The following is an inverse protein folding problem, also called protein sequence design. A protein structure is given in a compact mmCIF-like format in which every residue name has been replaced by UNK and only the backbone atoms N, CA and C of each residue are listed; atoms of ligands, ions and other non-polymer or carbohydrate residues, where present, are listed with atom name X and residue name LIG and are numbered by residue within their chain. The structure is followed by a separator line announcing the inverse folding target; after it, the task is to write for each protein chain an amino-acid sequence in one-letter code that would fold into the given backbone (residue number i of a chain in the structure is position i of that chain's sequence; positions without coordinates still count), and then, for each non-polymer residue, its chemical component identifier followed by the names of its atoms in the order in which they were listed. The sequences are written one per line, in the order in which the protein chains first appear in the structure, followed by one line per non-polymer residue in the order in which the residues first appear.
data_IF_317517609788
#
_entry.id   IF_317517609788
#
_cell.length_a   1.000
_cell.length_b   1.000
_cell.length_c   1.000
_cell.angle_alpha   90.00
_cell.angle_beta   90.00
_cell.angle_gamma   90.00
#
_symmetry.space_group_name_H-M   'P 1'
#
loop_
_entity.id
_entity.type
_entity.pdbx_description
1 polymer ?
#
# COMPACT_ATOMS: atom_id res chain seq x y z
N UNK A 1 19.40 -3.91 -0.24
CA UNK A 1 19.62 -3.99 1.17
C UNK A 1 18.34 -4.49 1.93
N UNK A 2 18.17 -5.27 2.78
CA UNK A 2 16.51 -5.67 3.23
C UNK A 2 15.56 -4.69 4.09
N UNK A 3 16.52 -4.04 4.43
CA UNK A 3 16.24 -2.61 5.35
C UNK A 3 15.54 -1.49 4.17
N UNK A 4 16.35 -1.45 3.30
CA UNK A 4 15.73 -0.45 2.04
C UNK A 4 14.55 -0.93 1.50
N UNK A 5 14.12 -2.21 1.29
CA UNK A 5 12.70 -3.01 0.78
C UNK A 5 11.50 -2.48 1.70
N UNK A 6 12.04 -2.90 2.76
CA UNK A 6 11.15 -2.72 4.33
C UNK A 6 10.56 -1.33 4.32
N UNK A 7 11.57 -0.61 4.15
CA UNK A 7 11.51 0.78 4.33
C UNK A 7 10.57 1.29 3.35
N UNK A 8 10.49 0.92 2.26
CA UNK A 8 9.66 1.21 0.86
C UNK A 8 8.04 0.44 1.08
N UNK A 9 8.13 -0.75 1.63
CA UNK A 9 6.77 -1.55 2.10
C UNK A 9 5.96 -0.62 3.01
N UNK A 10 6.44 0.06 3.79
CA UNK A 10 6.12 0.65 4.48
C UNK A 10 5.47 1.92 4.39
N UNK A 11 6.41 3.05 3.60
CA UNK A 11 6.05 3.73 3.28
C UNK A 11 4.30 3.49 2.03
N UNK A 12 4.65 2.34 1.15
CA UNK A 12 3.31 2.30 0.24
C UNK A 12 1.91 1.55 1.16
N UNK A 13 2.36 0.87 2.06
CA UNK A 13 0.99 -0.11 2.63
C UNK A 13 0.73 0.56 4.06
N UNK A 14 1.45 1.30 4.73
CA UNK A 14 1.04 1.68 6.36
C UNK A 14 1.14 3.21 6.12
N UNK A 15 1.91 4.17 5.17
CA UNK A 15 1.82 5.30 5.08
C UNK A 15 0.17 5.31 4.51
N UNK A 16 0.03 4.58 3.40
CA UNK A 16 -1.13 4.99 2.29
C UNK A 16 -2.26 4.54 3.04
N UNK A 17 -2.29 3.66 3.24
CA UNK A 17 -3.28 3.21 4.24
C UNK A 17 -3.92 4.51 5.04
N UNK A 18 -3.15 5.00 6.13
CA UNK A 18 -3.54 6.15 7.11
C UNK A 18 -3.80 7.05 5.92
N UNK A 19 -3.28 7.27 4.98
CA UNK A 19 -3.83 8.52 3.95
C UNK A 19 -5.20 8.39 3.33
N UNK A 20 -5.37 6.82 2.99
CA UNK A 20 -6.87 6.49 2.51
C UNK A 20 -7.75 6.59 3.54
N UNK A 21 -7.47 6.12 4.86
CA UNK A 21 -8.22 6.37 5.54
C UNK A 21 -9.12 7.98 6.03
N UNK A 22 -7.78 8.45 6.24
CA UNK A 22 -8.10 10.00 6.16
C UNK A 22 -9.25 10.62 4.97
N UNK A 23 -8.24 10.69 3.58
CA UNK A 23 -9.09 11.00 2.66
C UNK A 23 -10.94 10.59 2.54
N UNK A 24 -10.57 9.17 2.47
CA UNK A 24 -12.47 8.89 2.57
C UNK A 24 -13.07 9.50 3.98
N UNK A 25 -12.58 9.30 5.21
CA UNK A 25 -13.26 10.26 6.50
C UNK A 25 -13.44 11.31 5.95
N UNK A 26 -12.76 12.49 5.45
CA UNK A 26 -12.71 13.67 5.15
C UNK A 26 -13.55 13.63 3.88
N UNK A 27 -13.79 13.08 2.82
CA UNK A 27 -14.80 12.91 1.79
C UNK A 27 -16.34 12.97 2.43
N UNK A 28 -16.47 11.68 3.23
CA UNK A 28 -17.76 11.31 3.77
C UNK A 28 -18.41 12.53 4.64
N UNK A 29 -17.44 13.38 5.46
CA UNK A 29 -17.91 14.26 6.26
C UNK A 29 -18.70 15.44 5.34
N UNK A 30 -17.59 15.79 4.18
CA UNK A 30 -17.64 16.91 3.14
C UNK A 30 -18.75 16.90 2.34
N UNK A 31 -19.81 15.41 2.38
CA UNK A 31 -20.59 15.44 1.76
C UNK A 31 -22.32 16.39 2.30
N UNK A 32 -21.55 16.84 3.68
CA UNK A 32 -22.74 17.36 4.43
C UNK A 32 -22.85 18.88 5.06
N UNK A 33 -21.03 18.77 5.26
CA UNK A 33 -20.60 20.34 5.95
C UNK A 33 -19.44 20.64 5.88
N UNK A 34 -19.07 21.68 6.35
CA UNK A 34 -17.52 22.00 6.61
C UNK A 34 -16.90 21.53 7.42
N UNK A 35 -15.26 21.27 7.57
CA UNK A 35 -14.78 20.77 8.65
C UNK A 35 -13.68 21.86 9.07
N UNK A 36 -13.49 22.16 10.43
CA UNK A 36 -12.25 23.02 11.11
C UNK A 36 -11.10 22.51 10.90
N UNK A 37 -10.51 23.13 11.24
CA UNK A 37 -8.80 22.40 11.58
C UNK A 37 -8.74 21.57 12.50
N UNK A 38 -9.16 21.98 13.27
CA UNK A 38 -9.48 20.58 14.67
C UNK A 38 -9.74 19.26 14.18
N UNK A 39 -10.88 19.51 13.44
CA UNK A 39 -11.36 18.23 13.40
C UNK A 39 -10.54 17.33 12.28
N UNK A 40 -9.87 18.06 10.78
CA UNK A 40 -9.04 17.48 9.95
C UNK A 40 -8.08 17.06 10.81
N UNK A 41 -7.46 17.74 11.71
CA UNK A 41 -5.70 17.21 12.69
C UNK A 41 -6.66 15.78 13.53
N UNK A 42 -7.71 15.85 14.14
CA UNK A 42 -8.47 14.62 14.56
C UNK A 42 -8.56 13.29 13.58
N UNK A 43 -9.40 13.48 12.76
CA UNK A 43 -9.13 12.60 11.17
C UNK A 43 -7.77 12.28 11.18
N UNK A 44 -6.95 12.92 10.35
CA UNK A 44 -5.71 12.38 10.74
C UNK A 44 -4.84 11.75 11.73
N UNK A 45 -4.56 12.19 13.10
CA UNK A 45 -4.59 10.97 13.84
C UNK A 45 -5.41 9.83 14.17
N UNK A 46 -6.60 9.61 14.21
CA UNK A 46 -7.42 8.98 14.10
C UNK A 46 -6.90 7.68 12.96
N UNK A 47 -7.02 8.30 11.52
CA UNK A 47 -5.90 7.66 10.26
C UNK A 47 -4.79 6.65 10.58
N UNK A 48 -3.62 7.97 11.50
CA UNK A 48 -2.41 7.14 11.50
C UNK A 48 -2.68 5.90 12.63
N UNK A 49 -3.45 6.46 13.51
CA UNK A 49 -3.81 5.62 15.17
C UNK A 49 -4.33 3.93 14.36
N UNK A 50 -5.31 3.86 13.37
CA UNK A 50 -5.67 2.96 12.64
C UNK A 50 -4.94 2.19 12.11
N UNK A 51 -3.40 2.84 11.26
CA UNK A 51 -2.85 1.98 10.26
C UNK A 51 -1.61 1.95 10.92
N UNK A 52 -0.79 2.56 12.31
CA UNK A 52 0.10 2.34 12.46
C UNK A 52 0.11 1.59 13.86
N UNK A 53 -0.78 1.43 14.03
CA UNK A 53 -1.33 0.50 15.34
C UNK A 53 -0.39 0.91 16.78
N UNK A 54 0.17 -0.12 17.10
CA UNK A 54 1.49 -0.31 18.15
C UNK A 54 2.76 0.12 17.68
N UNK A 55 2.81 0.43 16.44
CA UNK A 55 3.99 0.62 16.18
C UNK A 55 5.09 2.12 15.83
N UNK A 56 4.24 2.88 16.74
CA UNK A 56 4.36 4.24 16.74
C UNK A 56 3.71 4.69 18.12
N UNK A 57 4.51 5.38 18.80
CA UNK A 57 3.62 6.07 20.48
C UNK A 57 3.02 7.69 19.79
N UNK A 58 1.68 7.79 20.16
CA UNK A 58 0.52 8.96 19.72
C UNK A 58 1.27 9.98 20.08
N UNK A 59 2.03 10.03 20.12
CA UNK A 59 2.93 11.60 20.94
C UNK A 59 3.70 11.90 20.07
N UNK A 60 4.24 11.11 18.55
CA UNK A 60 4.69 11.27 17.49
C UNK A 60 3.91 11.38 16.65
N UNK A 61 2.79 10.75 16.52
CA UNK A 61 2.06 11.54 15.29
C UNK A 61 1.60 12.93 14.88
N UNK A 62 1.82 12.95 13.38
CA UNK A 62 1.66 14.85 13.22
C UNK A 62 0.26 14.93 12.55
N UNK A 63 -0.26 15.72 13.64
CA UNK A 63 -2.07 15.73 13.35
C UNK A 63 -1.90 17.06 11.68
N UNK A 64 -0.96 17.69 11.14
CA UNK A 64 -0.57 18.73 10.61
C UNK A 64 -0.43 17.86 8.94
N UNK A 65 -0.14 15.94 8.85
CA UNK A 65 0.62 15.70 7.22
C UNK A 65 -0.54 15.68 6.65
N UNK A 66 -2.11 16.17 6.84
CA UNK A 66 -2.88 16.49 5.40
C UNK A 66 -2.41 17.64 5.00
N UNK A 67 -1.71 18.71 5.63
CA UNK A 67 -1.16 20.01 4.67
C UNK A 67 0.16 19.46 3.71
N UNK A 68 1.19 18.78 4.66
CA UNK A 68 2.65 18.37 4.22
C UNK A 68 2.02 17.45 3.16
N UNK A 69 0.88 16.50 2.40
CA UNK A 69 1.21 15.69 1.59
C UNK A 69 -0.02 16.40 0.78
N UNK A 70 0.95 17.09 -0.91
CA UNK A 70 0.29 17.65 -2.02
C UNK A 70 -0.67 16.48 -2.49
N UNK A 71 -0.80 15.42 -2.54
CA UNK A 71 -1.36 14.39 -3.39
C UNK A 71 -2.94 14.51 -2.73
N UNK A 72 -3.56 15.06 -1.46
CA UNK A 72 -4.88 15.37 -1.58
C UNK A 72 -5.45 16.65 -2.37
N UNK A 73 -4.39 17.24 -2.62
CA UNK A 73 -5.10 18.79 -3.56
C UNK A 73 -5.00 18.10 -5.21
N UNK A 74 -4.78 16.52 -5.57
CA UNK A 74 -4.85 16.57 -7.36
C UNK A 74 -5.87 16.14 -6.85
N UNK A 75 -5.87 14.33 -7.96
CA UNK A 75 -7.32 13.68 -7.91
C UNK A 75 -7.73 12.77 -6.39
N UNK A 76 -8.69 12.05 -6.49
CA UNK A 76 -9.17 11.70 -5.30
C UNK A 76 -8.61 10.66 -5.22
N UNK A 77 -7.75 9.63 -4.27
CA UNK A 77 -7.55 8.32 -3.83
C UNK A 77 -6.20 8.70 -4.80
N UNK A 78 -5.89 9.37 -5.05
CA UNK A 78 -4.04 9.08 -5.80
C UNK A 78 -3.19 8.56 -5.51
N UNK A 79 -3.27 8.42 -4.20
CA UNK A 79 -2.06 7.86 -2.96
C UNK A 79 -2.21 6.26 -3.73
N UNK A 80 -3.70 5.46 -3.47
CA UNK A 80 -3.83 4.47 -3.42
C UNK A 80 -3.31 3.01 -4.89
N UNK A 81 -3.47 4.05 -5.89
CA UNK A 81 -2.23 3.40 -6.96
C UNK A 81 -1.13 2.78 -6.63
N UNK A 82 -0.01 3.86 -5.59
CA UNK A 82 1.02 2.86 -5.25
C UNK A 82 0.58 1.48 -4.25
N UNK A 83 -0.35 1.62 -3.34
CA UNK A 83 -0.48 0.26 -2.54
C UNK A 83 -0.74 -1.13 -3.39
N UNK A 84 -1.67 -0.32 -4.24
CA UNK A 84 -1.64 -1.43 -5.40
C UNK A 84 -0.92 -1.82 -6.02
N UNK A 85 0.04 -1.38 -7.17
CA UNK A 85 0.78 -1.50 -7.74
C UNK A 85 2.13 -2.39 -6.70
N UNK A 86 2.24 -1.76 -5.71
CA UNK A 86 3.09 -2.54 -4.88
C UNK A 86 2.91 -3.87 -4.58
N UNK A 87 1.83 -4.04 -4.21
CA UNK A 87 1.45 -5.56 -3.77
C UNK A 87 1.01 -6.37 -4.55
N UNK A 88 0.53 -5.61 -6.16
CA UNK A 88 0.63 -6.42 -7.42
C UNK A 88 2.25 -6.67 -7.76
N UNK A 89 2.87 -6.13 -7.55
CA UNK A 89 4.36 -6.43 -8.29
C UNK A 89 4.74 -7.61 -7.26
N UNK A 90 4.60 -7.70 -6.00
CA UNK A 90 5.48 -8.54 -5.15
C UNK A 90 4.37 -9.96 -5.12
N UNK A 91 3.16 -10.21 -5.90
CA UNK A 91 2.64 -11.40 -6.06
C UNK A 91 3.11 -11.87 -7.91
N UNK A 92 3.03 -10.79 -8.38
CA UNK A 92 3.37 -11.34 -9.68
C UNK A 92 5.31 -11.91 -9.59
N UNK A 93 5.64 -11.09 -8.54
CA UNK A 93 6.89 -11.84 -8.38
C UNK A 93 7.11 -13.56 -7.71
N UNK A 94 5.76 -13.39 -7.12
CA UNK A 94 6.18 -14.79 -6.06
C UNK A 94 5.82 -15.68 -7.16
N UNK A 95 4.77 -15.29 -8.15
CA UNK A 95 4.51 -16.14 -9.50
C UNK A 95 5.35 -16.58 -10.05
N UNK A 96 6.23 -15.48 -10.44
CA UNK A 96 8.04 -15.85 -11.24
C UNK A 96 8.92 -16.97 -10.27
N UNK A 97 8.75 -16.72 -9.17
CA UNK A 97 9.67 -17.85 -8.30
C UNK A 97 8.91 -19.06 -8.25
N UNK A 98 7.55 -18.96 -8.71
CA UNK A 98 7.37 -20.39 -8.57
C UNK A 98 7.13 -21.08 -9.66
N UNK A 99 6.69 -20.67 -11.13
CA UNK A 99 6.82 -21.09 -12.45
C UNK A 99 7.38 -19.53 -13.72
N UNK A 100 8.52 -19.46 -13.43
CA UNK A 100 9.20 -18.38 -14.30
C UNK A 100 9.04 -18.63 -16.25
N UNK A 101 8.96 -20.24 -16.87
CA UNK A 101 8.67 -20.20 -17.97
C UNK A 101 7.21 -19.67 -18.01
N UNK A 102 6.35 -20.59 -17.07
CA UNK A 102 5.34 -19.57 -17.54
C UNK A 102 4.92 -18.23 -17.10
N UNK A 103 5.54 -17.50 -16.59
CA UNK A 103 5.24 -16.22 -16.34
C UNK A 103 6.07 -15.47 -17.52
N UNK A 104 6.62 -15.73 -17.84
CA UNK A 104 7.32 -14.98 -18.46
C UNK A 104 6.72 -14.22 -19.93
N UNK A 105 6.15 -15.44 -20.58
CA UNK A 105 5.19 -14.88 -21.98
C UNK A 105 3.99 -14.50 -21.38
N UNK A 106 3.40 -14.51 -20.14
CA UNK A 106 2.46 -14.00 -19.71
C UNK A 106 2.88 -12.55 -19.25
N UNK A 107 3.92 -12.42 -18.39
CA UNK A 107 4.15 -10.72 -18.33
C UNK A 107 4.67 -9.88 -19.44
N UNK A 108 5.13 -10.90 -20.29
CA UNK A 108 5.18 -9.74 -21.94
C UNK A 108 3.75 -9.80 -22.23
N UNK A 109 2.89 -10.43 -22.65
CA UNK A 109 1.28 -9.73 -22.64
C UNK A 109 0.87 -9.05 -21.71
N UNK A 110 1.00 -8.87 -20.56
CA UNK A 110 0.45 -7.70 -19.57
C UNK A 110 1.43 -6.46 -19.82
N UNK A 111 2.47 -6.50 -20.04
CA UNK A 111 3.51 -5.36 -20.71
C UNK A 111 2.64 -4.63 -21.99
N UNK A 112 2.79 -5.37 -22.95
CA UNK A 112 2.00 -5.21 -24.56
C UNK A 112 0.56 -4.79 -24.05
N UNK A 113 -0.58 -5.03 -23.16
CA UNK A 113 -1.75 -4.54 -23.27
C UNK A 113 -1.91 -3.21 -22.32
N UNK A 114 -0.32 -3.18 -21.31
CA UNK A 114 -0.81 -2.00 -20.82
C UNK A 114 -0.84 -0.47 -20.88
N UNK A 115 -1.92 -0.05 -20.78
CA UNK A 115 -2.10 1.62 -20.94
C UNK A 115 -3.70 0.67 -21.76
N UNK A 116 -3.77 -0.06 -22.33
CA UNK A 116 -4.71 -0.51 -23.60
C UNK A 116 -5.93 -1.42 -22.80
N UNK A 117 -5.58 -1.71 -21.46
CA UNK A 117 -6.86 -2.21 -21.19
C UNK A 117 -6.63 -2.10 -19.66
N UNK A 118 -7.66 -2.58 -18.56
CA UNK A 118 -7.87 -2.58 -16.99
C UNK A 118 -6.74 -3.63 -16.54
N UNK A 119 -6.72 -3.29 -15.29
CA UNK A 119 -5.92 -3.58 -14.37
C UNK A 119 -5.90 -5.23 -14.50
N UNK A 120 -7.77 -5.52 -14.07
CA UNK A 120 -8.01 -7.00 -13.94
C UNK A 120 -8.34 -7.23 -15.34
N UNK A 121 -7.93 -6.79 -16.36
CA UNK A 121 -8.20 -7.79 -17.51
C UNK A 121 -6.82 -8.19 -17.76
N UNK A 122 -5.65 -7.32 -17.26
CA UNK A 122 -3.99 -7.70 -17.68
C UNK A 122 -3.71 -8.61 -16.63
N UNK A 123 -4.60 -8.74 -15.26
CA UNK A 123 -4.20 -9.56 -14.38
C UNK A 123 -4.51 -11.30 -14.53
N UNK A 124 -5.66 -11.62 -15.22
CA UNK A 124 -6.15 -12.55 -16.08
C UNK A 124 -5.39 -13.63 -16.98
N UNK A 125 -4.58 -13.06 -17.72
CA UNK A 125 -3.65 -13.94 -18.71
C UNK A 125 -2.10 -14.94 -17.21
N UNK A 126 -2.29 -13.52 -16.03
CA UNK A 126 -0.90 -14.55 -15.31
C UNK A 126 -1.81 -15.19 -14.62
N UNK A 127 -3.17 -15.13 -14.74
CA UNK A 127 -3.87 -16.60 -13.54
C UNK A 127 -4.47 -15.67 -12.17
N UNK A 128 -4.19 -14.13 -12.10
CA UNK A 128 -4.70 -13.32 -10.81
C UNK A 128 -5.67 -13.08 -11.16
N UNK A 129 -6.79 -13.20 -9.55
CA UNK A 129 -8.09 -12.70 -9.68
C UNK A 129 -7.77 -11.52 -8.89
N UNK A 130 -7.93 -10.16 -9.15
CA UNK A 130 -7.84 -8.97 -8.28
C UNK A 130 -8.70 -8.60 -7.35
N UNK A 131 -9.72 -9.52 -7.40
CA UNK A 131 -10.84 -9.42 -6.72
C UNK A 131 -10.21 -10.95 -5.29
N UNK A 132 -9.81 -11.99 -5.61
CA UNK A 132 -9.47 -12.62 -4.90
C UNK A 132 -8.56 -11.96 -3.61
N UNK A 133 -9.04 -12.50 -2.19
CA UNK A 133 -8.13 -12.03 -1.18
C UNK A 133 -6.78 -12.76 -1.01
N UNK A 134 -6.71 -13.90 -0.94
CA UNK A 134 -5.94 -14.72 -0.86
C UNK A 134 -4.77 -14.75 -2.20
N UNK A 135 -5.11 -14.16 -3.35
CA UNK A 135 -3.83 -13.56 -4.08
C UNK A 135 -3.21 -12.16 -3.45
N UNK A 136 -3.96 -11.25 -2.42
CA UNK A 136 -3.49 -10.19 -1.96
C UNK A 136 -2.30 -10.19 -0.44
N UNK A 137 -3.04 -11.50 0.66
CA UNK A 137 -2.71 -12.31 1.35
C UNK A 137 -1.10 -12.99 0.96
N UNK A 138 -0.95 -13.33 0.44
CA UNK A 138 -0.01 -14.00 -0.33
C UNK A 138 1.36 -12.94 -1.00
N UNK A 139 1.09 -11.81 -1.39
CA UNK A 139 1.94 -10.93 -1.13
C UNK A 139 1.90 -10.41 -0.05
N UNK A 140 1.51 -10.20 0.90
CA UNK A 140 1.92 -10.00 2.19
C UNK A 140 2.80 -10.71 3.05
N UNK A 141 2.41 -12.23 2.60
CA UNK A 141 3.44 -13.12 3.62
C UNK A 141 4.89 -12.78 3.04
N UNK A 142 5.29 -12.62 1.83
CA UNK A 142 6.55 -12.36 0.96
C UNK A 142 7.40 -11.00 1.72
N UNK A 143 6.71 -10.24 2.07
CA UNK A 143 7.01 -9.02 2.92
C UNK A 143 7.22 -9.73 4.68
N UNK A 144 6.35 -10.62 5.18
CA UNK A 144 6.37 -11.14 6.42
C UNK A 144 7.71 -11.76 6.80
N UNK A 145 8.21 -12.59 5.37
CA UNK A 145 9.13 -13.44 5.26
C UNK A 145 10.51 -12.05 5.38
N UNK A 146 10.22 -11.69 4.67
CA UNK A 146 11.23 -10.43 4.36
C UNK A 146 11.50 -9.54 6.10
N UNK A 147 10.84 -9.53 6.99
CA UNK A 147 10.27 -9.15 7.81
C UNK A 147 11.37 -10.10 9.10
N UNK A 148 11.13 -11.08 8.78
CA UNK A 148 12.02 -12.02 9.57
C UNK A 148 12.99 -12.63 9.47
N UNK A 149 13.00 -12.14 7.98
CA UNK A 149 14.53 -12.45 7.49
C UNK A 149 15.39 -10.99 8.25
N UNK A 150 14.85 -10.09 8.21
CA UNK A 150 15.24 -8.57 8.54
C UNK A 150 15.78 -9.05 9.86
N UNK A 151 14.88 -8.97 11.02
CA UNK A 151 14.97 -9.53 12.38
C UNK A 151 16.02 -10.56 13.19
N UNK A 152 16.24 -11.67 12.09
CA UNK A 152 17.58 -12.28 12.40
C UNK A 152 18.91 -12.50 11.99
N UNK A 153 18.72 -11.11 10.96
CA UNK A 153 20.25 -10.63 10.43
C UNK A 153 20.40 -9.56 11.33
N UNK A 154 19.11 -8.47 11.59
CA UNK A 154 19.61 -7.51 12.75
C UNK A 154 20.07 -8.06 13.57
N UNK A 155 21.59 -7.16 14.44
CA UNK A 155 22.17 -7.25 15.58
C UNK A 155 21.18 -7.27 15.99
N UNK A 156 21.21 -8.43 18.04
CA UNK A 156 20.30 -8.02 19.03
C UNK A 156 20.51 -7.32 19.40
N UNK A 157 19.27 -6.06 19.35
CA UNK A 157 19.67 -4.81 20.01
C UNK A 157 20.12 -5.30 21.92
N UNK A 158 21.25 -4.66 22.21
CA UNK A 158 21.49 -4.90 23.90
C UNK A 158 20.42 -3.97 24.47
#
# INVERSE_FOLDING_TARGET
MLDAYLFAAIQVIVDIRSRFLFEQAVLAQRKTRTLSVNELCALMREAQAASYGDGLEPSTFHPYMWIAKPHYYYDTYYNWPYTFAHLLAIGLYASYVDDPDRFRPAFDDLLFGAGMATAADLAKPMGIDLADEAFWMSSLDLLRRAIDDFERLAPSSV
#
